data_IF_069357183434
#
_entry.id   IF_069357183434
#
_cell.length_a   1.000
_cell.length_b   1.000
_cell.length_c   1.000
_cell.angle_alpha   90.00
_cell.angle_beta   90.00
_cell.angle_gamma   90.00
#
_symmetry.space_group_name_H-M   'P 1'
#
loop_
_entity.id
_entity.type
_entity.pdbx_description
1 polymer ?
#
# COMPACT_ATOMS: atom_id res chain seq x y z
N UNK A 1 13.30 -8.18 -23.47
CA UNK A 1 12.66 -7.03 -22.05
C UNK A 1 11.36 -7.74 -21.59
N UNK A 2 10.74 -8.66 -21.99
CA UNK A 2 9.77 -8.97 -21.56
C UNK A 2 10.16 -10.39 -20.62
N UNK A 3 11.47 -11.35 -21.01
CA UNK A 3 11.99 -12.24 -20.09
C UNK A 3 12.51 -11.55 -18.34
N UNK A 4 12.72 -10.20 -18.82
CA UNK A 4 13.13 -9.35 -17.42
C UNK A 4 11.83 -9.88 -16.60
N UNK A 5 10.97 -9.03 -17.11
CA UNK A 5 9.58 -8.60 -16.47
C UNK A 5 8.64 -10.31 -16.06
N UNK A 6 9.47 -11.08 -16.60
CA UNK A 6 8.72 -12.54 -16.30
C UNK A 6 9.57 -12.80 -15.56
N UNK A 7 10.91 -12.57 -15.17
CA UNK A 7 11.49 -13.30 -13.80
C UNK A 7 11.53 -12.08 -12.91
N UNK A 8 11.12 -10.88 -13.12
CA UNK A 8 11.21 -9.57 -11.70
C UNK A 8 9.33 -10.29 -11.02
N UNK A 9 8.42 -10.87 -12.07
CA UNK A 9 7.11 -11.42 -11.60
C UNK A 9 7.26 -12.74 -10.69
N UNK A 10 8.11 -13.47 -11.44
CA UNK A 10 9.02 -14.75 -10.77
C UNK A 10 9.49 -14.38 -8.85
N UNK A 11 10.43 -13.71 -8.95
CA UNK A 11 10.91 -13.58 -8.13
C UNK A 11 9.85 -13.02 -6.95
N UNK A 12 9.15 -12.06 -7.42
CA UNK A 12 7.92 -11.38 -6.50
C UNK A 12 7.19 -12.68 -6.02
N UNK A 13 6.78 -13.15 -6.84
CA UNK A 13 5.65 -14.45 -6.97
C UNK A 13 6.43 -15.47 -5.90
N UNK A 14 7.34 -15.91 -6.14
CA UNK A 14 8.19 -17.40 -5.71
C UNK A 14 8.60 -17.17 -3.98
N UNK A 15 9.57 -15.56 -4.41
CA UNK A 15 10.14 -14.91 -2.76
C UNK A 15 11.20 -15.75 -2.73
N UNK A 16 11.95 -15.82 -4.10
CA UNK A 16 13.22 -16.47 -3.90
C UNK A 16 14.73 -15.60 -3.81
N UNK A 17 15.50 -16.09 -3.52
CA UNK A 17 16.71 -15.21 -3.84
C UNK A 17 17.09 -15.06 -5.07
N UNK A 18 17.90 -13.72 -5.12
CA UNK A 18 18.52 -13.31 -6.04
C UNK A 18 19.35 -13.98 -7.15
N UNK A 19 19.88 -15.04 -6.62
CA UNK A 19 21.25 -15.95 -6.75
C UNK A 19 20.46 -17.55 -7.27
N UNK A 20 19.09 -16.99 -6.78
CA UNK A 20 18.74 -18.78 -6.55
C UNK A 20 17.61 -18.67 -7.62
N UNK A 21 17.22 -17.83 -8.50
CA UNK A 21 16.63 -17.64 -9.90
C UNK A 21 16.81 -18.74 -10.66
N UNK A 22 16.06 -19.26 -11.39
CA UNK A 22 16.14 -19.95 -12.50
C UNK A 22 16.86 -19.99 -13.59
N UNK A 23 17.48 -21.24 -14.52
CA UNK A 23 18.13 -20.69 -15.24
C UNK A 23 17.40 -20.61 -16.29
N UNK A 24 15.87 -20.68 -16.54
CA UNK A 24 15.28 -20.43 -17.64
C UNK A 24 15.44 -19.30 -17.53
N UNK A 25 15.52 -18.03 -16.90
CA UNK A 25 15.60 -16.80 -16.68
C UNK A 25 16.61 -16.24 -17.17
N UNK A 26 17.04 -14.65 -17.77
CA UNK A 26 18.36 -14.22 -17.83
C UNK A 26 19.20 -14.31 -16.92
N UNK A 27 20.13 -14.33 -16.49
CA UNK A 27 21.04 -14.45 -15.46
C UNK A 27 20.73 -13.54 -14.26
N UNK A 28 20.77 -14.05 -13.30
CA UNK A 28 20.35 -12.96 -12.17
C UNK A 28 20.92 -11.42 -11.55
N UNK A 29 21.84 -11.22 -12.39
CA UNK A 29 22.75 -9.81 -12.37
C UNK A 29 21.53 -9.07 -12.81
N UNK A 30 21.81 -9.48 -14.17
CA UNK A 30 21.14 -8.83 -15.10
C UNK A 30 19.66 -8.27 -14.82
N UNK A 31 18.99 -9.13 -13.95
CA UNK A 31 17.00 -9.31 -14.01
C UNK A 31 17.67 -8.35 -12.76
N UNK A 32 18.47 -8.44 -11.83
CA UNK A 32 18.68 -6.93 -10.90
C UNK A 32 19.21 -5.77 -11.30
N UNK A 33 19.84 -6.01 -12.05
CA UNK A 33 20.04 -4.84 -13.01
C UNK A 33 18.85 -3.80 -13.04
N UNK A 34 18.24 -4.14 -13.89
CA UNK A 34 16.67 -3.71 -14.27
C UNK A 34 16.03 -3.23 -13.41
N UNK A 35 15.69 -4.35 -12.41
CA UNK A 35 14.93 -4.03 -11.07
C UNK A 35 15.64 -2.65 -10.25
N UNK A 36 16.86 -2.67 -10.18
CA UNK A 36 17.39 -1.03 -9.52
C UNK A 36 17.72 -0.13 -10.12
N UNK A 37 17.72 -0.47 -11.76
CA UNK A 37 17.60 0.59 -12.68
C UNK A 37 16.32 1.40 -12.65
N UNK A 38 15.41 0.63 -12.79
CA UNK A 38 14.11 0.59 -12.66
C UNK A 38 13.20 1.43 -11.53
N UNK A 39 13.86 1.41 -10.71
CA UNK A 39 13.56 1.99 -9.16
C UNK A 39 14.47 3.30 -8.95
N UNK A 40 15.25 3.30 -9.55
CA UNK A 40 16.18 4.84 -9.29
C UNK A 40 15.39 5.29 -10.80
N UNK A 41 14.80 5.53 -11.69
CA UNK A 41 14.83 6.06 -12.67
C UNK A 41 12.96 6.16 -12.53
N UNK A 42 12.24 6.13 -11.25
CA UNK A 42 11.17 5.91 -11.31
C UNK A 42 9.96 5.00 -12.68
N UNK A 43 10.73 4.23 -13.57
CA UNK A 43 10.10 3.06 -14.16
C UNK A 43 8.74 2.54 -13.73
N UNK A 44 9.29 1.89 -12.00
CA UNK A 44 8.18 0.85 -12.27
C UNK A 44 7.20 1.92 -11.45
N UNK A 45 7.01 3.05 -11.54
CA UNK A 45 5.77 3.74 -10.58
C UNK A 45 5.04 4.37 -11.83
N UNK A 46 5.77 4.45 -13.13
CA UNK A 46 5.43 4.88 -14.67
C UNK A 46 4.61 3.81 -15.29
N UNK A 47 5.07 2.70 -15.03
CA UNK A 47 4.87 1.31 -15.69
C UNK A 47 3.63 0.98 -14.64
N UNK A 48 3.06 1.01 -13.34
CA UNK A 48 2.15 0.83 -12.55
C UNK A 48 1.01 1.76 -12.95
N UNK A 49 1.64 2.99 -13.22
CA UNK A 49 0.56 3.81 -13.51
C UNK A 49 0.15 3.96 -14.83
N UNK A 50 0.50 3.71 -15.75
CA UNK A 50 -0.06 3.35 -17.19
C UNK A 50 -1.35 2.23 -17.12
N UNK A 51 -0.69 0.69 -16.03
CA UNK A 51 -1.76 0.17 -16.05
C UNK A 51 -3.09 0.22 -15.12
N UNK A 52 -2.27 0.83 -14.40
CA UNK A 52 -3.67 0.87 -13.56
C UNK A 52 -4.78 2.08 -14.06
N UNK A 53 -3.97 3.37 -14.88
CA UNK A 53 -5.40 3.90 -15.65
C UNK A 53 -5.90 2.83 -16.93
N UNK A 54 -5.40 2.06 -17.17
CA UNK A 54 -5.64 0.91 -18.75
C UNK A 54 -7.20 0.31 -17.55
N UNK A 55 -6.64 -0.26 -16.62
CA UNK A 55 -7.23 -1.26 -15.23
C UNK A 55 -8.81 -0.48 -14.67
N UNK A 56 -8.48 0.92 -14.41
CA UNK A 56 -9.67 1.58 -14.36
C UNK A 56 -10.96 1.84 -15.40
N UNK A 57 -10.22 2.22 -16.57
CA UNK A 57 -10.53 2.38 -17.70
C UNK A 57 -11.63 1.62 -18.22
N UNK A 58 -10.93 -0.33 -17.65
CA UNK A 58 -11.65 -1.01 -18.30
C UNK A 58 -13.26 -1.53 -17.28
N UNK A 59 -12.71 -1.24 -16.23
CA UNK A 59 -13.60 -1.50 -15.28
C UNK A 59 -15.38 -0.03 -15.14
N UNK A 60 -15.19 0.38 -16.45
CA UNK A 60 -15.99 1.64 -16.63
C UNK A 60 -15.64 2.90 -15.46
N UNK A 61 -14.22 2.84 -15.22
CA UNK A 61 -13.80 4.35 -14.68
C UNK A 61 -13.51 4.70 -15.05
N UNK A 62 -13.21 6.25 -14.66
CA UNK A 62 -12.60 7.38 -15.13
C UNK A 62 -10.53 6.70 -14.63
N UNK A 63 -10.01 7.00 -15.43
CA UNK A 63 -8.15 6.93 -15.37
C UNK A 63 -8.10 7.50 -14.36
N UNK A 64 -8.32 8.85 -13.55
CA UNK A 64 -7.73 9.45 -12.75
C UNK A 64 -8.87 9.39 -11.54
N UNK A 65 -8.64 8.90 -10.57
CA UNK A 65 -9.76 8.30 -9.35
C UNK A 65 -9.85 10.00 -8.65
N UNK A 66 -11.15 10.32 -8.28
CA UNK A 66 -11.54 11.70 -7.31
C UNK A 66 -11.22 11.38 -5.64
N UNK A 67 -11.11 10.13 -5.34
CA UNK A 67 -11.13 9.57 -4.26
C UNK A 67 -10.06 8.46 -3.88
N UNK A 68 -9.37 8.30 -2.67
CA UNK A 68 -8.51 6.92 -2.21
C UNK A 68 -8.97 6.78 -1.15
N UNK A 69 -8.13 5.90 -0.53
CA UNK A 69 -8.15 5.27 1.18
C UNK A 69 -6.75 5.12 1.00
N UNK A 70 -6.87 5.63 2.35
CA UNK A 70 -5.22 5.01 2.76
C UNK A 70 -5.27 4.45 4.30
N UNK A 71 -4.45 3.59 4.50
CA UNK A 71 -4.18 2.68 5.43
C UNK A 71 -2.66 2.06 5.59
N UNK A 72 -2.19 1.35 6.69
CA UNK A 72 -0.65 1.28 7.07
C UNK A 72 -0.86 -0.06 7.06
N UNK A 73 0.58 -1.22 6.96
CA UNK A 73 0.68 -2.86 7.07
C UNK A 73 2.24 -2.56 8.00
N UNK A 74 1.98 -3.11 9.37
CA UNK A 74 3.18 -3.37 10.30
C UNK A 74 3.75 -4.68 9.23
N UNK A 75 4.98 -4.63 9.01
CA UNK A 75 5.36 -6.57 8.41
C UNK A 75 7.18 -6.50 9.24
N UNK A 76 7.29 -7.11 9.38
CA UNK A 76 8.42 -8.28 10.24
C UNK A 76 9.90 -7.43 8.84
N UNK A 77 11.13 -7.59 9.40
CA UNK A 77 11.79 -7.25 8.46
C UNK A 77 12.95 -8.76 9.06
N UNK A 78 13.85 -9.02 8.15
CA UNK A 78 14.53 -10.35 8.21
C UNK A 78 16.06 -9.84 8.56
N UNK A 79 16.59 -11.07 9.17
CA UNK A 79 18.11 -10.29 9.56
C UNK A 79 19.02 -10.26 8.75
N UNK A 80 18.70 -9.96 7.24
CA UNK A 80 19.22 -8.94 6.69
C UNK A 80 19.82 -7.85 6.75
N UNK A 81 19.51 -7.04 7.63
CA UNK A 81 19.85 -6.00 7.98
C UNK A 81 18.55 -4.97 6.88
N UNK A 82 19.27 -3.68 6.69
CA UNK A 82 18.86 -2.56 6.49
C UNK A 82 18.30 -1.06 6.68
N UNK A 83 18.23 -0.07 6.28
CA UNK A 83 17.53 1.08 6.87
C UNK A 83 16.29 0.57 7.01
N UNK A 84 15.78 1.96 7.80
CA UNK A 84 14.82 2.36 8.70
C UNK A 84 13.83 1.39 8.67
N UNK A 85 14.01 0.54 10.32
CA UNK A 85 13.59 -0.43 11.30
C UNK A 85 12.98 -0.15 12.52
N UNK A 86 12.29 -0.15 13.06
CA UNK A 86 11.71 0.30 13.98
C UNK A 86 10.81 -0.57 14.79
N UNK A 87 9.83 -0.67 15.85
CA UNK A 87 8.78 -1.21 16.50
C UNK A 87 7.65 -0.63 16.90
N UNK A 88 6.71 -1.44 16.05
CA UNK A 88 5.33 -0.56 15.80
C UNK A 88 4.21 -1.29 17.40
N UNK A 89 4.43 -0.73 18.45
CA UNK A 89 3.87 -1.19 20.04
C UNK A 89 2.49 -1.91 19.46
N UNK A 90 2.00 -0.86 18.95
CA UNK A 90 0.38 -1.22 18.48
C UNK A 90 0.32 -2.49 17.69
N UNK A 91 0.93 -2.91 16.85
CA UNK A 91 0.79 -3.94 16.38
C UNK A 91 2.16 -5.05 16.84
N UNK A 92 2.72 -4.86 18.08
CA UNK A 92 3.86 -5.80 18.47
C UNK A 92 4.83 -6.24 17.15
N UNK A 93 4.95 -5.56 15.88
CA UNK A 93 5.63 -6.19 15.02
C UNK A 93 7.16 -5.10 14.72
N UNK A 94 8.42 -5.95 15.05
CA UNK A 94 9.87 -5.08 14.73
C UNK A 94 10.01 -5.38 12.96
N UNK A 95 9.75 -3.99 12.16
CA UNK A 95 10.42 -3.83 10.92
C UNK A 95 10.03 -2.37 10.67
N UNK A 96 9.06 -3.11 9.17
CA UNK A 96 8.99 -1.36 8.64
C UNK A 96 7.43 -1.48 8.68
N UNK A 97 7.13 -0.41 8.29
CA UNK A 97 5.62 0.00 8.56
C UNK A 97 5.08 0.27 6.70
N UNK A 98 4.60 -0.34 5.65
CA UNK A 98 4.11 -0.17 4.37
C UNK A 98 2.84 1.04 4.30
N UNK A 99 2.75 2.30 4.08
CA UNK A 99 1.67 3.17 3.96
C UNK A 99 1.51 2.76 2.37
N UNK A 100 -0.14 3.03 2.32
CA UNK A 100 -0.58 3.13 0.73
C UNK A 100 -1.71 3.78 0.80
N UNK A 101 -1.55 4.39 -0.33
CA UNK A 101 -2.84 5.01 -1.30
C UNK A 101 -3.51 4.49 -2.28
N UNK A 102 -4.31 3.69 -2.31
CA UNK A 102 -5.36 3.41 -3.28
C UNK A 102 -6.32 3.83 -3.50
N UNK A 103 -6.71 3.33 -4.71
CA UNK A 103 -8.58 4.32 -5.44
C UNK A 103 -9.88 2.94 -4.75
N UNK A 104 -10.46 2.94 -5.02
CA UNK A 104 -12.00 2.78 -4.92
C UNK A 104 -11.95 1.55 -5.12
N UNK A 105 -11.27 0.94 -6.33
CA UNK A 105 -11.07 -0.19 -7.00
C UNK A 105 -9.97 -1.39 -5.79
N UNK A 106 -9.32 -0.60 -5.35
CA UNK A 106 -7.87 -0.89 -4.56
C UNK A 106 -6.99 -1.20 -5.06
N UNK A 107 -6.52 -0.81 -6.52
CA UNK A 107 -5.46 -0.34 -7.29
C UNK A 107 -4.62 0.61 -6.20
N UNK A 108 -3.28 0.26 -6.02
CA UNK A 108 -2.42 1.21 -5.58
C UNK A 108 -2.39 2.02 -6.16
N UNK A 109 -2.13 3.31 -5.16
CA UNK A 109 -1.73 5.14 -6.23
C UNK A 109 -0.88 4.93 -5.65
N UNK A 110 -0.47 5.25 -4.38
CA UNK A 110 1.09 5.02 -4.32
C UNK A 110 1.49 4.24 -2.84
N UNK A 111 2.96 3.90 -3.19
CA UNK A 111 3.12 2.98 -1.84
C UNK A 111 4.19 4.18 -1.28
N UNK A 112 4.53 3.78 0.12
CA UNK A 112 5.67 4.48 0.84
C UNK A 112 6.03 3.58 1.99
N UNK A 113 7.47 3.27 2.33
CA UNK A 113 8.05 2.01 3.26
C UNK A 113 8.83 3.46 4.22
N UNK A 114 8.89 2.92 5.44
CA UNK A 114 9.65 3.98 6.02
C UNK A 114 9.42 2.76 7.76
N UNK A 115 10.32 3.02 8.93
CA UNK A 115 10.35 2.46 10.15
C UNK A 115 9.03 2.42 10.70
N UNK A 116 8.70 0.99 11.67
CA UNK A 116 7.48 0.79 11.48
C UNK A 116 7.39 1.46 13.38
N UNK A 117 8.18 2.31 13.74
CA UNK A 117 7.86 3.05 14.89
C UNK A 117 7.43 4.60 14.26
N UNK A 118 7.68 4.95 13.33
CA UNK A 118 6.88 5.95 12.74
C UNK A 118 4.96 5.63 13.05
N UNK A 119 4.42 6.38 13.31
CA UNK A 119 2.74 7.05 13.68
C UNK A 119 2.18 6.76 12.82
N UNK A 120 1.21 6.26 12.22
CA UNK A 120 0.51 6.56 10.84
C UNK A 120 -0.02 7.75 10.80
N UNK A 121 -0.14 8.52 11.72
CA UNK A 121 -0.79 9.70 11.53
C UNK A 121 0.48 11.15 10.73
N UNK A 122 1.51 10.39 10.98
CA UNK A 122 3.13 10.95 10.51
C UNK A 122 3.09 10.52 9.41
N UNK A 123 3.47 9.48 9.05
CA UNK A 123 3.60 8.22 7.81
C UNK A 123 2.93 8.93 6.41
N UNK A 124 1.90 9.18 6.67
CA UNK A 124 0.48 9.93 5.81
C UNK A 124 1.53 11.28 5.15
N UNK A 125 2.07 12.08 5.22
CA UNK A 125 2.78 13.54 4.84
C UNK A 125 3.63 12.76 3.49
N UNK A 126 4.83 11.70 4.00
CA UNK A 126 5.58 11.14 2.99
C UNK A 126 4.64 10.65 1.87
N UNK A 127 3.36 9.89 1.97
CA UNK A 127 2.92 8.97 1.41
C UNK A 127 1.98 10.25 0.19
N UNK A 128 1.53 10.94 0.92
CA UNK A 128 0.68 12.07 0.17
C UNK A 128 1.91 13.18 -0.37
N UNK A 129 2.82 13.54 -0.20
CA UNK A 129 3.97 14.31 -1.24
C UNK A 129 3.81 14.33 -2.44
N UNK A 130 3.64 15.30 -3.50
CA UNK A 130 3.33 15.45 -4.73
C UNK A 130 2.04 14.73 -5.04
N UNK A 131 0.80 14.53 -4.50
CA UNK A 131 -0.20 13.26 -4.39
C UNK A 131 -1.18 14.62 -5.81
N UNK A 132 -1.64 16.12 -5.00
CA UNK A 132 -2.03 16.81 -6.05
C UNK A 132 -1.55 16.66 -7.36
N UNK A 133 -0.28 17.28 -7.81
CA UNK A 133 0.41 16.88 -8.99
C UNK A 133 0.01 15.57 -10.07
N UNK A 134 0.21 14.47 -8.95
CA UNK A 134 -0.12 13.16 -9.64
C UNK A 134 -1.42 12.46 -10.12
N UNK A 135 -2.13 13.06 -9.26
CA UNK A 135 -3.56 12.97 -9.10
C UNK A 135 -4.55 14.36 -9.04
N UNK A 136 -4.27 14.84 -9.84
CA UNK A 136 -5.09 16.30 -9.79
C UNK A 136 -6.46 16.58 -9.36
N UNK A 137 -7.27 15.14 -9.95
CA UNK A 137 -8.59 14.69 -9.66
C UNK A 137 -8.89 14.40 -8.32
N UNK A 138 -8.20 14.26 -7.85
CA UNK A 138 -8.33 13.27 -6.14
C UNK A 138 -8.67 14.41 -5.31
N UNK A 139 -10.06 14.53 -4.86
CA UNK A 139 -10.69 15.83 -3.57
C UNK A 139 -10.66 15.14 -2.72
N UNK A 140 -10.93 13.83 -2.11
CA UNK A 140 -11.62 12.79 -1.33
C UNK A 140 -10.13 11.47 -0.54
N UNK A 141 -10.21 11.80 0.58
CA UNK A 141 -9.94 10.49 1.09
C UNK A 141 -10.64 9.75 2.49
N UNK A 142 -10.46 8.60 2.66
CA UNK A 142 -10.94 8.05 3.86
C UNK A 142 -9.72 7.36 4.50
N UNK A 143 -9.94 7.68 5.73
CA UNK A 143 -8.64 7.07 6.80
C UNK A 143 -9.31 6.21 7.75
N UNK A 144 -8.06 5.54 8.65
CA UNK A 144 -9.03 5.41 9.97
C UNK A 144 -8.89 5.94 11.20
N UNK A 145 -9.35 5.70 12.43
CA UNK A 145 -9.23 6.78 13.66
C UNK A 145 -7.31 6.87 13.52
N UNK A 146 -6.43 5.89 13.59
CA UNK A 146 -4.81 6.42 13.99
C UNK A 146 -4.61 7.76 12.93
N UNK A 147 -5.05 8.06 12.61
CA UNK A 147 -4.93 9.37 11.39
C UNK A 147 -5.05 10.36 11.84
N UNK A 148 -5.92 10.60 12.98
CA UNK A 148 -6.61 11.80 13.90
C UNK A 148 -5.33 12.58 15.13
N UNK A 149 -5.30 13.35 14.76
CA UNK A 149 -4.68 14.56 14.94
C UNK A 149 -4.31 15.84 14.64
N UNK A 150 -4.04 16.86 15.77
CA UNK A 150 -3.60 18.63 15.78
C UNK A 150 -2.79 18.82 14.58
N UNK A 151 -2.97 18.98 13.53
CA UNK A 151 -1.71 19.47 12.94
C UNK A 151 -0.91 18.28 11.94
N UNK A 152 -1.83 17.10 11.97
CA UNK A 152 -1.08 15.60 11.54
C UNK A 152 -2.12 15.03 11.04
N UNK A 153 -1.77 13.92 10.38
CA UNK A 153 -2.58 13.27 9.62
C UNK A 153 -4.01 13.59 8.76
N UNK A 154 -5.09 13.90 9.78
CA UNK A 154 -6.19 14.30 8.61
C UNK A 154 -6.12 15.62 8.84
N UNK A 155 -6.10 16.79 9.66
CA UNK A 155 -6.01 17.62 9.47
C UNK A 155 -4.67 18.39 9.24
N UNK A 156 -3.98 17.65 8.88
CA UNK A 156 -2.53 18.29 7.68
C UNK A 156 -3.11 17.91 6.46
N UNK A 157 -3.78 17.21 5.79
CA UNK A 157 -4.04 16.53 4.46
C UNK A 157 -5.45 17.63 4.28
N UNK A 158 -6.19 18.09 5.24
CA UNK A 158 -7.53 19.33 4.44
C UNK A 158 -6.74 20.61 4.69
N UNK A 159 -5.67 20.86 5.47
CA UNK A 159 -5.53 22.20 5.22
C UNK A 159 -4.19 22.30 4.19
N UNK A 160 -3.20 21.83 3.88
CA UNK A 160 -2.32 21.59 3.43
C UNK A 160 -2.42 21.57 1.90
N UNK A 161 -3.55 20.20 1.42
CA UNK A 161 -3.56 19.24 0.34
C UNK A 161 -5.02 20.16 0.02
N UNK A 162 -5.95 20.47 0.64
CA UNK A 162 -6.98 21.04 0.47
C UNK A 162 -7.99 19.44 -0.15
N UNK A 163 -7.72 18.80 0.61
CA UNK A 163 -8.68 17.12 0.26
C UNK A 163 -9.34 17.20 1.41
N UNK A 164 -11.02 16.43 1.09
CA UNK A 164 -11.95 16.52 2.16
C UNK A 164 -11.73 15.03 2.54
N UNK A 165 -11.56 15.04 3.84
CA UNK A 165 -10.98 13.50 4.78
C UNK A 165 -12.25 13.58 5.34
N UNK A 166 -12.64 11.99 5.63
CA UNK A 166 -13.45 11.65 6.51
C UNK A 166 -12.72 10.73 6.86
N UNK A 167 -12.80 10.44 8.34
CA UNK A 167 -12.13 9.52 9.37
C UNK A 167 -13.36 8.18 9.54
N UNK A 168 -12.74 6.64 9.11
CA UNK A 168 -14.17 5.98 9.27
C UNK A 168 -13.73 5.36 10.59
N UNK A 169 -15.15 5.47 11.57
CA UNK A 169 -14.37 4.39 12.34
C UNK A 169 -15.30 3.29 13.12
N UNK A 170 -14.90 2.25 13.57
CA UNK A 170 -15.72 1.50 13.82
C UNK A 170 -17.07 1.50 15.05
N UNK A 171 -17.96 0.80 14.91
CA UNK A 171 -19.37 1.23 16.33
C UNK A 171 -18.58 0.92 17.38
N UNK A 172 -18.71 2.11 18.30
CA UNK A 172 -18.59 1.77 19.69
C UNK A 172 -19.13 0.80 20.38
N UNK A 173 -17.94 -0.19 20.81
CA UNK A 173 -18.17 -1.25 21.22
C UNK A 173 -18.37 -1.08 22.82
N UNK A 174 -18.31 -0.25 23.48
CA UNK A 174 -18.71 -0.11 25.12
C UNK A 174 -19.71 1.43 24.97
N UNK A 175 -20.74 0.99 25.42
CA UNK A 175 -21.30 2.07 25.96
C UNK A 175 -21.46 2.51 27.60
N UNK A 176 -21.18 3.37 28.11
CA UNK A 176 -21.60 3.66 29.34
C UNK A 176 -22.94 4.00 29.32
N UNK A 177 -24.18 2.69 30.23
CA UNK A 177 -25.49 2.73 29.74
C UNK A 177 -25.63 2.73 31.91
N UNK A 178 -26.90 3.55 32.04
CA UNK A 178 -26.83 4.12 33.23
C UNK A 178 -27.96 2.69 33.73
N UNK A 179 -28.09 2.49 35.13
CA UNK A 179 -28.38 1.25 35.74
C UNK A 179 -29.72 0.88 35.29
N UNK A 180 -30.68 2.07 34.94
CA UNK A 180 -31.82 1.95 34.53
C UNK A 180 -32.14 1.99 33.26
N UNK A 181 -30.88 1.90 32.09
CA UNK A 181 -31.32 1.62 31.05
C UNK A 181 -30.61 0.41 30.37
N UNK A 182 -31.31 -0.18 29.06
CA UNK A 182 -31.38 -1.07 29.06
C UNK A 182 -29.96 -0.76 28.00
N UNK A 183 -28.85 -1.58 27.52
CA UNK A 183 -27.79 -1.39 27.12
C UNK A 183 -28.38 -1.50 25.37
N UNK A 184 -28.00 -0.86 24.34
CA UNK A 184 -27.83 -1.25 22.75
C UNK A 184 -27.58 -2.26 22.96
N UNK A 185 -28.49 -3.02 21.60
CA UNK A 185 -28.05 -4.20 21.11
C UNK A 185 -26.54 -4.29 20.45
N UNK A 186 -25.72 -5.36 20.48
CA UNK A 186 -24.61 -5.37 20.44
C UNK A 186 -24.48 -5.06 18.76
N UNK A 187 -23.81 -4.06 18.48
CA UNK A 187 -23.43 -4.45 16.97
C UNK A 187 -22.87 -5.87 16.13
N UNK A 188 -23.55 -6.54 15.91
CA UNK A 188 -23.21 -7.55 15.29
C UNK A 188 -21.18 -7.37 14.17
N UNK A 189 -20.86 -7.85 13.43
CA UNK A 189 -19.80 -8.04 12.72
C UNK A 189 -20.48 -7.02 11.39
N UNK A 190 -19.71 -5.96 11.81
CA UNK A 190 -20.08 -4.68 10.66
C UNK A 190 -19.13 -4.10 9.54
N UNK A 191 -19.29 -4.54 8.25
CA UNK A 191 -18.33 -4.33 7.35
C UNK A 191 -18.21 -2.47 7.43
N UNK A 192 -16.85 -1.94 7.82
CA UNK A 192 -16.61 -0.56 7.55
C UNK A 192 -16.57 -0.29 6.33
N UNK A 193 -17.62 0.77 5.38
CA UNK A 193 -17.43 1.56 4.24
C UNK A 193 -16.19 1.78 4.18
N UNK A 194 -15.78 1.39 2.90
CA UNK A 194 -14.45 1.88 2.23
C UNK A 194 -13.38 0.95 2.87
N UNK A 195 -12.83 0.76 3.92
CA UNK A 195 -11.84 0.59 4.48
C UNK A 195 -11.34 -1.25 3.89
N UNK A 196 -12.57 -1.96 3.59
CA UNK A 196 -12.49 -3.25 3.25
C UNK A 196 -11.93 -3.57 2.17
N UNK A 197 -11.42 -2.30 1.17
CA UNK A 197 -11.04 -1.96 0.14
C UNK A 197 -9.22 -2.02 -0.20
N UNK A 198 -9.08 -1.40 0.84
CA UNK A 198 -7.24 -1.16 1.29
C UNK A 198 -6.97 -2.50 2.07
N UNK A 199 -7.76 -2.69 3.00
CA UNK A 199 -7.07 -4.68 3.55
C UNK A 199 -7.54 -5.08 2.37
N UNK A 200 -8.48 -5.75 1.34
CA UNK A 200 -8.14 -6.80 0.31
C UNK A 200 -7.08 -6.22 -0.72
N UNK A 201 -6.84 -4.88 -0.85
CA UNK A 201 -5.22 -5.01 -1.37
C UNK A 201 -3.85 -4.83 -0.44
N UNK A 202 -4.31 -4.47 0.93
CA UNK A 202 -3.07 -5.87 1.52
C UNK A 202 -2.94 -7.37 1.29
N UNK A 203 -3.89 -7.66 1.45
CA UNK A 203 -4.48 -9.48 0.97
C UNK A 203 -3.51 -10.12 -0.22
N UNK A 204 -4.14 -9.22 -1.54
CA UNK A 204 -3.32 -9.10 -2.57
C UNK A 204 -1.74 -9.24 -2.77
N UNK A 205 -1.26 -8.02 -1.60
CA UNK A 205 0.46 -8.36 -1.46
C UNK A 205 0.83 -9.14 -1.09
N UNK A 206 0.16 -9.48 -0.12
CA UNK A 206 0.61 -10.73 0.57
C UNK A 206 0.53 -12.10 0.24
N UNK A 207 -0.26 -12.10 -1.05
CA UNK A 207 -0.21 -13.85 -1.87
C UNK A 207 1.27 -13.64 -2.51
N UNK A 208 1.92 -12.61 -2.64
CA UNK A 208 3.40 -12.17 -2.93
C UNK A 208 4.12 -12.80 -1.84
N UNK A 209 5.01 -14.21 -1.93
CA UNK A 209 5.83 -14.70 -1.29
C UNK A 209 7.07 -13.40 -0.60
N UNK A 210 7.26 -12.62 -1.97
CA UNK A 210 8.53 -11.53 -1.21
C UNK A 210 8.15 -11.11 -0.66
N UNK A 211 6.67 -10.28 -0.40
CA UNK A 211 6.36 -9.44 0.11
C UNK A 211 5.41 -9.61 1.69
N UNK A 212 5.83 -11.18 1.97
CA UNK A 212 5.49 -11.74 3.32
C UNK A 212 6.08 -11.16 4.43
N UNK A 213 7.29 -10.64 4.34
CA UNK A 213 7.97 -9.98 4.88
C UNK A 213 8.66 -9.02 4.29
N UNK A 214 9.26 -8.14 5.30
CA UNK A 214 10.70 -7.24 4.40
C UNK A 214 11.67 -7.43 4.50
N UNK A 215 12.18 -8.26 2.84
CA UNK A 215 13.73 -9.07 3.03
C UNK A 215 14.58 -7.87 2.34
N UNK A 216 13.99 -6.94 2.18
CA UNK A 216 14.63 -5.21 1.42
C UNK A 216 15.69 -4.67 2.00
N UNK A 217 16.79 -4.29 1.96
CA UNK A 217 18.16 -3.19 2.59
C UNK A 217 17.46 -1.75 2.56
N UNK A 218 16.97 -1.76 1.36
CA UNK A 218 16.55 -0.32 1.07
C UNK A 218 15.10 -0.39 1.26
N UNK A 219 14.20 0.66 1.76
CA UNK A 219 12.50 1.03 1.62
C UNK A 219 11.83 1.30 0.28
N UNK A 220 13.07 2.51 -0.25
CA UNK A 220 13.00 1.99 -2.00
C UNK A 220 12.67 0.95 -2.55
N UNK A 221 13.37 -0.41 -2.31
CA UNK A 221 13.49 -1.24 -3.12
C UNK A 221 12.17 -2.14 -2.66
N UNK A 222 11.34 -1.82 -1.26
CA UNK A 222 10.64 -2.72 -0.54
C UNK A 222 8.80 -1.65 -1.48
N UNK A 223 9.19 -0.82 -1.54
CA UNK A 223 8.34 0.29 -2.80
C UNK A 223 8.26 -0.39 -4.07
N UNK A 224 9.53 -0.49 -4.57
CA UNK A 224 9.01 -1.09 -6.02
C UNK A 224 8.97 -2.51 -6.00
N UNK A 225 9.12 -3.42 -5.13
CA UNK A 225 8.19 -4.64 -4.71
C UNK A 225 6.80 -4.62 -4.82
N UNK A 226 6.13 -3.72 -4.16
CA UNK A 226 4.71 -3.41 -4.07
C UNK A 226 4.78 -2.98 -5.42
N UNK A 227 4.95 -2.10 -6.03
CA UNK A 227 4.38 -1.72 -7.77
C UNK A 227 4.77 -3.00 -8.86
N UNK A 228 5.57 -3.87 -8.32
CA UNK A 228 5.95 -4.59 -9.14
C UNK A 228 4.86 -6.34 -8.99
N UNK A 229 4.40 -5.90 -8.05
CA UNK A 229 3.19 -7.16 -7.45
C UNK A 229 2.02 -6.61 -8.01
N UNK A 230 1.90 -5.25 -7.53
CA UNK A 230 0.49 -4.99 -8.42
C UNK A 230 0.25 -4.74 -9.89
N UNK A 231 1.43 -4.91 -10.41
CA UNK A 231 1.66 -4.29 -12.07
C UNK A 231 1.40 -5.57 -12.12
N UNK A 232 1.74 -6.89 -11.66
CA UNK A 232 1.55 -8.02 -12.48
C UNK A 232 -0.22 -8.49 -12.70
N UNK A 233 -0.37 -8.38 -10.90
CA UNK A 233 -1.59 -8.21 -10.56
C UNK A 233 -2.98 -7.33 -11.79
N UNK A 234 -2.42 -6.23 -12.11
CA UNK A 234 -3.74 -5.53 -13.48
C UNK A 234 -2.63 -6.26 -14.35
N UNK A 235 -1.49 -6.67 -15.05
CA UNK A 235 -1.62 -6.84 -16.33
C UNK A 235 -2.58 -8.07 -16.41
N UNK A 236 -2.27 -9.09 -15.18
CA UNK A 236 -3.60 -10.30 -15.20
C UNK A 236 -4.60 -10.33 -15.60
N UNK A 237 -5.59 -9.10 -14.71
CA UNK A 237 -6.20 -8.43 -15.17
C UNK A 237 -7.19 -8.25 -16.19
N UNK A 238 -6.07 -7.46 -17.04
CA UNK A 238 -6.37 -7.23 -18.25
C UNK A 238 -6.13 -8.04 -19.81
N UNK A 239 -5.41 -9.12 -19.47
CA UNK A 239 -5.65 -10.01 -20.42
C UNK A 239 -6.48 -11.10 -20.23
N UNK A 240 -7.22 -11.37 -18.77
CA UNK A 240 -8.45 -12.75 -18.50
C UNK A 240 -9.69 -12.17 -19.01
N UNK A 241 -10.15 -11.09 -19.51
CA UNK A 241 -11.51 -10.53 -19.98
C UNK A 241 -11.46 -10.82 -20.94
#
# INVERSE_FOLDING_TARGET
>A
MREILDALFYVVRGGCAWRLLPHDFPPWKTVYHYFRLWRIDGTWERLHEALRRRARVRLGRDPQPTAGIVDSQSVKTTGVGGEERGYDPGKKVKGRKRHLLVDTEGLVMRAKVHAASVFDRDGIKPLLELVGERFPRLSRLWLDAGYNGKGKGKDWAEKVLGLSVEVVRPPRRWVWVREDQEPPPWPGFTVLPRRWVVERTFSWIDQNRRLSKDYERLPKSSEAFVYVAMSRLMARRLVRS
#
